data_IF_613086228461
#
_entry.id   IF_613086228461
#
_cell.length_a   1.000
_cell.length_b   1.000
_cell.length_c   1.000
_cell.angle_alpha   90.00
_cell.angle_beta   90.00
_cell.angle_gamma   90.00
#
_symmetry.space_group_name_H-M   'P 1'
#
loop_
_entity.id
_entity.type
_entity.pdbx_description
1 polymer ?
#
# COMPACT_ATOMS: atom_id res chain seq x y z
N UNK A 1 -5.94 -9.21 -15.71
CA UNK A 1 -6.21 -9.10 -14.09
C UNK A 1 -7.57 -9.96 -13.90
N UNK A 2 -7.35 -10.30 -12.51
CA UNK A 2 -8.40 -11.45 -12.09
C UNK A 2 -9.94 -11.50 -12.19
N UNK A 3 -10.04 -12.56 -13.69
CA UNK A 3 -11.44 -13.16 -13.70
C UNK A 3 -11.90 -13.89 -12.66
N UNK A 4 -11.23 -13.89 -11.31
CA UNK A 4 -11.56 -14.61 -9.96
C UNK A 4 -11.84 -13.73 -8.97
N UNK A 5 -11.42 -12.24 -9.00
CA UNK A 5 -11.64 -11.85 -7.97
C UNK A 5 -12.98 -11.73 -7.08
N UNK A 6 -14.31 -12.33 -6.91
CA UNK A 6 -14.95 -12.41 -5.90
C UNK A 6 -13.82 -13.61 -5.73
N UNK A 7 -13.93 -15.19 -6.37
CA UNK A 7 -13.47 -16.09 -5.47
C UNK A 7 -12.23 -16.19 -4.74
N UNK A 8 -11.34 -15.40 -5.04
CA UNK A 8 -9.90 -14.77 -4.16
C UNK A 8 -10.41 -14.32 -2.89
N UNK A 9 -11.60 -13.04 -3.09
CA UNK A 9 -11.75 -12.39 -1.90
C UNK A 9 -12.77 -13.10 -0.99
N UNK A 10 -13.81 -14.12 -1.73
CA UNK A 10 -13.99 -15.35 -0.55
C UNK A 10 -12.78 -16.29 -0.05
N UNK A 11 -11.84 -16.23 -0.81
CA UNK A 11 -11.11 -17.72 -0.36
C UNK A 11 -10.16 -16.63 1.06
N UNK A 12 -9.77 -15.55 0.70
CA UNK A 12 -9.13 -14.69 1.75
C UNK A 12 -10.14 -14.11 3.18
N UNK A 13 -11.11 -13.95 2.72
CA UNK A 13 -12.25 -14.07 4.22
C UNK A 13 -12.08 -15.28 5.08
N UNK A 14 -12.37 -16.30 3.77
CA UNK A 14 -12.74 -17.81 5.18
C UNK A 14 -10.78 -18.04 5.78
N UNK A 15 -9.95 -17.45 4.88
CA UNK A 15 -9.03 -17.63 5.77
C UNK A 15 -8.86 -16.77 6.78
N UNK A 16 -9.03 -15.39 6.83
CA UNK A 16 -9.00 -14.79 7.64
C UNK A 16 -10.37 -14.93 8.95
N UNK A 17 -11.17 -15.56 8.66
CA UNK A 17 -12.40 -16.00 9.65
C UNK A 17 -11.63 -16.76 10.19
N UNK A 18 -11.06 -18.19 9.88
CA UNK A 18 -10.49 -19.32 10.34
C UNK A 18 -9.25 -19.00 11.67
N UNK A 19 -8.35 -17.65 11.43
CA UNK A 19 -7.71 -16.94 11.90
C UNK A 19 -8.06 -16.10 13.21
N UNK A 20 -9.39 -15.55 12.77
CA UNK A 20 -10.11 -14.53 13.99
C UNK A 20 -9.51 -13.72 14.42
N UNK A 21 -8.97 -12.73 13.89
CA UNK A 21 -7.79 -11.87 14.42
C UNK A 21 -8.99 -10.47 14.70
N UNK A 22 -8.50 -9.94 15.35
CA UNK A 22 -9.18 -8.85 16.22
C UNK A 22 -9.37 -7.45 15.07
N UNK A 23 -7.92 -7.51 14.48
CA UNK A 23 -7.66 -6.62 13.22
C UNK A 23 -6.82 -7.10 12.33
N UNK A 24 -6.88 -6.61 11.05
CA UNK A 24 -6.22 -6.89 10.14
C UNK A 24 -5.09 -5.55 9.71
N UNK A 25 -3.93 -5.39 9.77
CA UNK A 25 -3.29 -4.61 9.15
C UNK A 25 -2.64 -5.16 7.67
N UNK A 26 -2.62 -4.35 6.63
CA UNK A 26 -1.92 -4.77 5.50
C UNK A 26 -1.26 -3.08 5.09
N UNK A 27 -0.02 -3.89 4.39
CA UNK A 27 1.26 -2.74 3.70
C UNK A 27 0.52 -2.91 2.62
N UNK A 28 -0.48 -1.73 1.84
CA UNK A 28 -0.48 -1.71 0.56
C UNK A 28 -1.08 -2.54 -0.26
N UNK A 29 -1.34 -3.81 0.16
CA UNK A 29 -2.00 -4.71 -0.11
C UNK A 29 -3.85 -5.06 -0.44
N UNK A 30 -4.60 -4.82 -1.03
CA UNK A 30 -6.13 -4.66 -1.57
C UNK A 30 -6.77 -5.87 -1.47
N UNK A 31 -6.40 -7.39 -1.45
CA UNK A 31 -7.14 -8.05 -1.42
C UNK A 31 -7.27 -9.00 0.48
N UNK A 32 -6.28 -8.78 1.36
CA UNK A 32 -6.80 -8.65 2.45
C UNK A 32 -7.80 -7.10 3.11
N UNK A 33 -7.62 -7.04 2.73
CA UNK A 33 -8.88 -5.47 2.83
C UNK A 33 -10.29 -6.18 2.30
N UNK A 34 -10.63 -6.28 1.14
CA UNK A 34 -11.74 -6.75 0.65
C UNK A 34 -12.24 -8.29 1.57
N UNK A 35 -11.38 -8.94 1.65
CA UNK A 35 -11.16 -10.20 2.63
C UNK A 35 -12.05 -10.02 4.25
N UNK A 36 -11.30 -9.00 4.75
CA UNK A 36 -11.63 -8.66 6.01
C UNK A 36 -13.11 -7.64 5.79
N UNK A 37 -13.15 -7.06 4.83
CA UNK A 37 -14.83 -6.58 4.89
C UNK A 37 -15.67 -8.05 4.92
N UNK A 38 -15.53 -8.71 3.81
CA UNK A 38 -16.52 -9.64 3.75
C UNK A 38 -16.73 -10.86 4.89
N UNK A 39 -15.20 -10.78 5.68
CA UNK A 39 -15.33 -11.19 6.88
C UNK A 39 -15.87 -10.55 7.99
N UNK A 40 -16.50 -9.34 7.93
CA UNK A 40 -16.63 -8.46 9.48
C UNK A 40 -15.61 -8.20 10.51
N UNK A 41 -14.56 -8.27 9.24
CA UNK A 41 -12.97 -8.04 10.62
C UNK A 41 -12.67 -6.24 10.04
N UNK A 42 -12.58 -5.59 11.57
CA UNK A 42 -11.70 -4.48 11.28
C UNK A 42 -10.47 -4.63 10.37
N UNK A 43 -10.45 -3.23 9.66
CA UNK A 43 -9.15 -3.18 8.75
C UNK A 43 -8.48 -1.96 8.47
N UNK A 44 -7.10 -1.71 8.72
CA UNK A 44 -6.36 -0.87 8.33
C UNK A 44 -5.54 -0.76 6.93
N UNK A 45 -5.26 0.36 6.59
CA UNK A 45 -3.98 0.09 5.74
C UNK A 45 -3.03 0.82 5.78
N UNK A 46 -1.60 0.64 5.96
CA UNK A 46 -0.39 1.58 6.19
C UNK A 46 0.35 1.49 4.97
N UNK A 47 0.37 2.76 4.18
CA UNK A 47 1.26 2.88 2.97
C UNK A 47 1.37 4.63 2.54
N UNK A 48 2.35 5.01 1.89
CA UNK A 48 2.73 5.64 1.25
C UNK A 48 1.83 5.93 0.23
N UNK A 49 1.55 5.07 -0.48
CA UNK A 49 1.11 4.99 -1.51
C UNK A 49 -0.10 4.46 -2.02
N UNK A 50 -0.72 3.90 -3.01
CA UNK A 50 -2.02 2.86 -3.21
C UNK A 50 -1.80 2.14 -4.80
N UNK A 51 -1.89 1.33 -4.61
CA UNK A 51 -1.97 0.50 -6.21
C UNK A 51 -2.95 1.09 -7.01
N UNK A 52 -4.11 1.50 -6.45
CA UNK A 52 -5.14 2.31 -7.56
C UNK A 52 -4.98 3.48 -8.21
N UNK A 53 -4.27 4.33 -7.29
CA UNK A 53 -3.71 5.72 -7.89
C UNK A 53 -2.31 5.13 -8.85
N UNK A 54 -1.66 4.52 -8.81
CA UNK A 54 -0.91 3.89 -9.70
C UNK A 54 -1.32 3.17 -11.10
N UNK A 55 -2.42 2.49 -10.79
CA UNK A 55 -2.95 1.94 -11.84
C UNK A 55 -3.24 2.71 -12.83
N UNK A 56 -4.49 3.85 -12.10
CA UNK A 56 -4.79 5.07 -13.13
C UNK A 56 -4.06 5.91 -13.57
N UNK A 57 -2.72 6.11 -13.32
CA UNK A 57 -1.63 6.92 -14.11
C UNK A 57 -1.31 6.56 -14.79
N UNK A 58 -0.72 4.54 -15.13
CA UNK A 58 -0.30 4.31 -16.39
C UNK A 58 -1.07 3.56 -17.18
N UNK A 59 -2.74 3.96 -16.70
CA UNK A 59 -3.67 3.11 -17.89
C UNK A 59 -5.06 3.39 -17.55
N UNK A 60 -5.38 4.95 -17.41
CA UNK A 60 -6.53 5.92 -17.28
C UNK A 60 -6.94 5.83 -18.75
N UNK A 61 -6.17 5.96 -19.54
CA UNK A 61 -6.58 6.14 -21.38
C UNK A 61 -7.24 4.15 -21.96
N UNK A 62 -6.82 3.22 -21.17
CA UNK A 62 -7.40 2.45 -21.33
C UNK A 62 -9.09 1.61 -21.05
N UNK A 63 -9.73 1.27 -22.24
CA UNK A 63 -10.84 0.79 -22.24
C UNK A 63 -11.20 0.03 -20.92
N UNK A 64 -10.37 -1.20 -20.64
CA UNK A 64 -10.67 -2.02 -19.83
C UNK A 64 -10.32 -1.86 -18.36
N UNK A 65 -9.80 -0.36 -17.86
CA UNK A 65 -8.84 -0.18 -17.33
C UNK A 65 -9.93 0.05 -15.83
N UNK A 66 -11.17 1.13 -16.08
CA UNK A 66 -11.79 1.23 -15.10
C UNK A 66 -12.98 0.92 -14.24
N UNK A 67 -13.14 -0.92 -14.55
CA UNK A 67 -13.70 -1.50 -14.03
C UNK A 67 -12.75 -2.13 -12.72
N UNK A 68 -11.23 -2.39 -13.18
CA UNK A 68 -10.33 -2.70 -11.94
C UNK A 68 -9.78 -1.61 -11.20
N UNK A 69 -9.82 -0.54 -12.01
CA UNK A 69 -9.61 0.72 -10.67
C UNK A 69 -10.70 0.57 -9.77
N UNK A 70 -12.30 0.55 -10.11
CA UNK A 70 -12.89 0.92 -9.55
C UNK A 70 -12.75 -0.44 -8.27
N UNK A 71 -12.22 -1.10 -8.24
CA UNK A 71 -12.39 -3.33 -7.80
C UNK A 71 -11.14 -3.08 -6.71
N UNK A 72 -10.01 -2.21 -7.03
CA UNK A 72 -9.12 -1.35 -6.40
C UNK A 72 -9.41 -0.71 -5.44
N UNK A 73 -9.91 0.59 -5.88
CA UNK A 73 -10.62 1.61 -4.70
C UNK A 73 -11.84 1.25 -4.32
N UNK A 74 -12.48 0.23 -4.36
CA UNK A 74 -13.48 -0.22 -3.45
C UNK A 74 -13.14 -1.15 -2.45
N UNK A 75 -11.97 -1.99 -2.52
CA UNK A 75 -11.16 -2.98 -1.71
C UNK A 75 -10.10 -1.61 -0.64
N UNK A 76 -9.40 -0.56 -1.18
CA UNK A 76 -8.85 0.38 -0.08
C UNK A 76 -10.36 0.76 0.97
N UNK A 77 -11.40 1.49 -0.09
CA UNK A 77 -12.02 2.15 0.73
C UNK A 77 -13.02 1.61 2.10
N UNK A 78 -12.70 -0.19 1.62
CA UNK A 78 -12.85 -0.79 3.10
C UNK A 78 -12.32 -1.15 4.05
N UNK A 79 -11.27 -0.31 4.22
CA UNK A 79 -10.10 -0.28 5.26
C UNK A 79 -10.85 1.07 6.00
N UNK A 80 -10.90 0.51 7.42
CA UNK A 80 -11.46 1.49 8.40
C UNK A 80 -10.69 2.63 8.29
N UNK A 81 -9.64 2.88 8.32
CA UNK A 81 -8.53 3.85 8.06
C UNK A 81 -7.19 3.66 7.14
N UNK A 82 -6.48 4.49 6.34
CA UNK A 82 -5.48 4.50 5.48
C UNK A 82 -4.67 5.05 6.11
N UNK A 83 -3.76 4.74 6.75
CA UNK A 83 -2.50 5.20 7.60
C UNK A 83 -1.57 5.84 6.57
N UNK A 84 -1.61 6.77 6.24
CA UNK A 84 -0.39 7.97 5.74
C UNK A 84 0.95 8.12 5.98
N UNK A 85 1.99 7.52 5.82
CA UNK A 85 3.14 8.01 6.34
C UNK A 85 3.69 9.14 5.12
N UNK A 86 3.97 9.79 5.66
CA UNK A 86 5.54 11.34 5.21
C UNK A 86 6.27 10.75 4.49
N UNK A 87 7.22 11.06 3.40
CA UNK A 87 6.63 11.22 2.52
C UNK A 87 5.19 9.99 1.77
N UNK A 88 4.65 11.04 1.12
CA UNK A 88 3.28 9.77 0.54
C UNK A 88 2.33 10.66 -0.83
N UNK A 89 1.97 9.60 -1.35
CA UNK A 89 0.95 10.10 -2.45
C UNK A 89 -0.04 10.67 -1.85
N UNK A 90 -1.16 11.38 -3.09
CA UNK A 90 -1.78 12.29 -2.41
C UNK A 90 -3.30 11.46 -1.81
N UNK A 91 -3.75 10.41 -2.70
CA UNK A 91 -4.54 9.60 -2.54
C UNK A 91 -6.17 9.98 -1.98
N UNK A 92 -6.15 11.39 -3.07
CA UNK A 92 -7.64 12.00 -2.98
C UNK A 92 -8.92 11.58 -3.27
N UNK A 93 -8.91 9.91 -3.74
CA UNK A 93 -10.28 9.21 -3.47
C UNK A 93 -10.01 8.64 -2.17
N UNK A 94 -9.37 8.48 -1.52
CA UNK A 94 -9.67 8.02 -0.27
C UNK A 94 -10.19 8.88 1.65
N UNK A 95 -11.26 8.41 1.67
CA UNK A 95 -12.15 9.61 2.51
C UNK A 95 -11.52 9.37 3.95
N UNK A 96 -11.24 8.36 4.08
CA UNK A 96 -10.45 7.95 5.18
C UNK A 96 -9.27 7.75 5.41
N UNK A 97 -8.31 8.83 4.81
CA UNK A 97 -6.76 8.90 4.71
C UNK A 97 -6.80 9.75 6.18
N UNK A 98 -5.44 9.34 6.70
CA UNK A 98 -4.88 9.71 7.91
C UNK A 98 -3.69 9.72 7.72
N UNK A 99 -2.93 10.85 8.17
CA UNK A 99 -1.69 11.46 7.76
C UNK A 99 -0.96 10.86 9.10
N UNK A 100 0.43 10.38 9.19
CA UNK A 100 1.26 9.75 10.25
C UNK A 100 2.42 10.75 9.91
N UNK A 101 3.08 10.87 10.42
CA UNK A 101 4.88 11.09 10.54
C UNK A 101 5.45 10.29 9.49
N UNK A 102 6.42 10.67 9.61
CA UNK A 102 7.26 9.78 9.04
C UNK A 102 7.73 8.27 9.87
N UNK A 103 7.93 7.16 8.75
CA UNK A 103 8.09 5.95 10.01
C UNK A 103 9.35 5.22 9.30
N UNK A 104 10.19 5.27 10.38
CA UNK A 104 11.59 4.80 10.40
C UNK A 104 12.20 4.52 11.48
N UNK A 105 13.03 3.39 11.30
CA UNK A 105 14.21 2.83 13.22
C UNK A 105 15.39 4.37 12.96
N UNK A 106 15.12 4.57 14.20
CA UNK A 106 16.18 5.34 14.98
C UNK A 106 17.68 4.92 14.46
N UNK A 107 18.05 5.80 13.52
CA UNK A 107 19.43 5.35 13.31
C UNK A 107 20.56 5.71 13.77
N UNK A 108 22.18 5.26 13.87
CA UNK A 108 22.97 5.86 14.52
C UNK A 108 23.54 6.93 13.62
N UNK A 109 24.01 7.86 14.47
CA UNK A 109 25.33 8.67 13.40
C UNK A 109 26.71 7.71 13.31
N UNK A 110 26.88 7.87 11.51
CA UNK A 110 28.23 7.16 11.83
C UNK A 110 29.07 8.54 11.09
N UNK A 111 30.68 8.44 11.40
CA UNK A 111 31.19 9.49 9.98
C UNK A 111 31.44 8.46 9.42
N UNK A 112 31.03 8.50 7.89
CA UNK A 112 31.57 7.97 6.93
C UNK A 112 32.56 7.93 5.99
N UNK A 113 33.69 9.61 7.07
CA UNK A 113 34.74 9.60 6.19
C UNK A 113 34.87 10.47 5.16
N UNK A 114 33.85 11.16 4.72
CA UNK A 114 33.04 11.83 3.40
C UNK A 114 33.89 13.44 3.60
N UNK A 115 34.92 13.40 3.37
CA UNK A 115 35.76 15.01 3.35
C UNK A 115 35.83 15.40 2.14
N UNK A 116 34.92 16.04 1.69
CA UNK A 116 35.01 16.86 0.27
C UNK A 116 34.15 17.58 -0.02
N UNK A 117 34.13 18.50 -0.96
CA UNK A 117 33.18 19.60 -0.74
C UNK A 117 32.08 19.42 -1.95
N UNK A 118 31.79 18.25 -2.40
CA UNK A 118 30.81 17.54 -3.11
C UNK A 118 30.21 16.04 -2.71
N UNK A 119 29.33 15.72 -1.90
CA UNK A 119 28.84 14.36 -1.72
C UNK A 119 27.47 13.97 -2.18
N UNK A 120 27.64 12.89 -2.66
CA UNK A 120 26.33 12.54 -3.11
C UNK A 120 26.51 10.82 -2.31
N UNK A 121 25.23 10.87 -1.88
CA UNK A 121 24.76 9.81 -1.06
C UNK A 121 23.92 8.84 -2.37
N UNK A 122 23.40 7.59 -2.46
CA UNK A 122 23.11 7.12 -3.55
C UNK A 122 22.22 5.83 -2.56
N UNK A 123 21.39 5.23 -2.51
CA UNK A 123 20.82 4.46 -1.80
C UNK A 123 19.26 3.94 -2.73
N UNK A 124 20.06 2.45 -3.10
CA UNK A 124 18.81 1.73 -4.52
C UNK A 124 17.63 1.05 -3.45
N UNK A 125 17.74 1.01 -2.17
CA UNK A 125 16.87 0.07 -1.41
C UNK A 125 17.49 -1.39 -1.63
N UNK A 126 16.89 -2.39 -1.00
CA UNK A 126 16.68 -3.65 -0.72
C UNK A 126 17.31 -4.48 -2.08
N UNK A 127 17.34 -3.86 -3.67
CA UNK A 127 17.50 -4.63 -4.16
C UNK A 127 19.42 -4.21 -5.13
N UNK A 128 19.78 -5.23 -5.56
CA UNK A 128 20.91 -5.03 -5.79
C UNK A 128 21.32 -4.44 -6.86
N UNK A 129 21.92 -3.31 -7.42
CA UNK A 129 22.01 -2.78 -8.31
C UNK A 129 23.69 -2.28 -8.99
N UNK A 130 23.71 -2.49 -10.19
CA UNK A 130 25.34 -1.91 -10.34
C UNK A 130 24.71 -0.53 -11.09
N UNK A 131 25.30 0.43 -10.75
CA UNK A 131 25.81 1.97 -11.84
C UNK A 131 26.00 1.55 -12.87
N UNK A 132 26.26 2.62 -13.63
CA UNK A 132 26.92 2.66 -14.69
C UNK A 132 28.16 3.23 -14.89
#
# INVERSE_FOLDING_TARGET
MHADWPRRVAGEARFLAALAPDLVLTNVSYLPLAGAALAGIPSLSLCSLNWADLFAHFFADSAWSAPIHDQMLAAYRSARTFLRPAPGMPMSALRQLQDVGPIAAIGRRHDLGLGGERTVLIAMGGVAHRLP
#
